data_IF_266535591527
#
_entry.id   IF_266535591527
#
_cell.length_a   1.000
_cell.length_b   1.000
_cell.length_c   1.000
_cell.angle_alpha   90.00
_cell.angle_beta   90.00
_cell.angle_gamma   90.00
#
_symmetry.space_group_name_H-M   'P 1'
#
loop_
_entity.id
_entity.type
_entity.pdbx_description
1 polymer ?
#
# COMPACT_ATOMS: atom_id res chain seq x y z
N UNK A 1 -1.19 7.78 43.82
CA UNK A 1 -0.65 7.82 42.52
C UNK A 1 0.49 7.51 42.42
N UNK A 2 0.55 6.06 41.42
CA UNK A 2 1.57 5.31 41.72
C UNK A 2 2.64 5.28 40.05
N UNK A 3 3.39 5.40 40.48
CA UNK A 3 4.66 5.92 39.26
C UNK A 3 5.31 4.26 39.38
N UNK A 4 4.82 3.80 37.90
CA UNK A 4 5.13 2.36 37.62
C UNK A 4 6.57 2.70 36.44
N UNK A 5 7.94 2.51 36.75
CA UNK A 5 8.85 2.51 35.82
C UNK A 5 9.75 1.20 35.86
N UNK A 6 9.38 0.98 34.74
CA UNK A 6 10.08 -0.42 34.57
C UNK A 6 11.87 -0.45 34.57
N UNK A 7 12.65 -0.91 35.39
CA UNK A 7 14.17 -1.30 35.76
C UNK A 7 14.11 -2.09 34.66
N UNK A 8 14.47 -2.07 33.48
CA UNK A 8 14.77 -2.91 32.61
C UNK A 8 16.27 -3.33 32.58
N UNK A 9 17.17 -3.91 33.33
CA UNK A 9 18.39 -4.37 33.53
C UNK A 9 18.80 -4.62 31.71
N UNK A 10 19.58 -3.97 31.48
CA UNK A 10 20.08 -3.97 30.02
C UNK A 10 21.39 -4.82 30.43
N UNK A 11 21.32 -6.17 30.30
CA UNK A 11 22.65 -7.08 29.76
C UNK A 11 23.13 -6.44 28.55
N UNK A 12 23.90 -5.55 28.94
CA UNK A 12 25.19 -5.52 27.93
C UNK A 12 25.65 -7.25 27.51
N UNK A 13 25.24 -7.79 26.55
CA UNK A 13 25.87 -8.86 25.61
C UNK A 13 26.69 -8.34 24.69
N UNK A 14 27.91 -8.45 25.33
CA UNK A 14 29.05 -7.91 24.04
C UNK A 14 29.11 -8.95 23.35
N UNK A 15 28.59 -8.62 22.17
CA UNK A 15 28.84 -9.37 20.45
C UNK A 15 30.38 -9.60 19.88
N UNK A 16 31.64 -9.99 21.36
CA UNK A 16 32.37 -10.34 20.82
C UNK A 16 32.35 -11.76 19.64
N UNK A 17 32.98 -11.23 18.50
CA UNK A 17 33.17 -12.05 17.18
C UNK A 17 31.99 -11.94 16.48
N UNK A 18 30.64 -11.65 16.69
CA UNK A 18 30.00 -11.46 14.89
C UNK A 18 30.17 -9.78 14.80
N UNK A 19 29.94 -9.50 13.55
CA UNK A 19 29.89 -8.22 12.74
C UNK A 19 28.75 -8.18 12.33
N UNK A 20 27.38 -7.11 13.19
CA UNK A 20 26.41 -7.02 12.07
C UNK A 20 26.49 -5.83 11.43
N UNK A 21 27.54 -6.13 10.54
CA UNK A 21 28.02 -5.37 9.51
C UNK A 21 27.40 -5.77 8.12
N UNK A 22 25.88 -5.85 7.55
CA UNK A 22 25.31 -5.75 6.68
C UNK A 22 26.45 -4.94 5.33
N UNK A 23 27.04 -5.66 4.23
CA UNK A 23 28.24 -4.92 3.36
C UNK A 23 26.92 -4.85 2.22
N UNK A 24 26.62 -3.60 2.15
CA UNK A 24 25.72 -3.48 0.44
C UNK A 24 26.72 -3.23 -0.58
N UNK A 25 27.02 -4.38 -1.32
CA UNK A 25 26.98 -4.53 -2.79
C UNK A 25 26.18 -3.39 -3.72
N UNK A 26 26.89 -2.60 -4.30
CA UNK A 26 26.08 -2.01 -5.37
C UNK A 26 26.11 -3.34 -6.90
N UNK A 27 26.39 -4.26 -7.10
CA UNK A 27 26.92 -5.20 -7.71
C UNK A 27 25.70 -6.68 -7.60
N UNK A 28 25.78 -6.59 -5.89
CA UNK A 28 25.01 -8.02 -5.49
C UNK A 28 23.02 -7.56 -6.13
N UNK A 29 23.25 -8.95 -6.87
CA UNK A 29 22.04 -9.08 -8.03
C UNK A 29 21.55 -10.00 -7.54
N UNK A 30 21.75 -10.93 -6.76
CA UNK A 30 21.78 -11.90 -6.85
C UNK A 30 20.41 -11.99 -5.46
N UNK A 31 19.78 -12.01 -5.51
CA UNK A 31 17.97 -12.46 -4.56
C UNK A 31 17.77 -10.81 -3.85
N UNK A 32 17.76 -10.38 -4.34
CA UNK A 32 16.71 -9.03 -3.74
C UNK A 32 15.05 -9.10 -3.33
N UNK A 33 14.78 -10.65 -3.56
CA UNK A 33 13.44 -11.00 -3.23
C UNK A 33 13.57 -11.76 -2.23
N UNK A 34 12.53 -11.82 -1.35
CA UNK A 34 12.07 -12.26 -0.44
C UNK A 34 12.61 -14.07 -0.44
N UNK A 35 13.22 -14.87 0.93
CA UNK A 35 13.69 -16.03 0.42
C UNK A 35 13.03 -16.97 0.44
N UNK A 36 11.99 -16.93 0.75
CA UNK A 36 10.92 -17.91 -0.12
C UNK A 36 10.30 -17.30 -1.24
N UNK A 37 10.47 -16.85 -1.99
CA UNK A 37 10.20 -15.92 -3.06
C UNK A 37 10.23 -17.19 -4.06
N UNK A 38 9.17 -17.63 -4.73
CA UNK A 38 8.93 -18.73 -5.73
C UNK A 38 9.53 -18.07 -7.18
N UNK A 39 10.19 -18.30 -8.19
CA UNK A 39 10.94 -18.25 -9.63
C UNK A 39 9.44 -18.23 -10.85
N UNK A 40 8.71 -17.09 -10.79
CA UNK A 40 7.82 -16.79 -12.13
C UNK A 40 7.86 -16.62 -13.51
N UNK A 41 7.05 -17.16 -14.38
CA UNK A 41 7.72 -16.33 -15.51
C UNK A 41 6.36 -15.28 -15.44
N UNK A 42 6.73 -14.20 -16.16
CA UNK A 42 5.68 -13.05 -16.23
C UNK A 42 4.98 -13.03 -17.75
N UNK A 43 4.89 -14.05 -18.46
CA UNK A 43 4.96 -14.31 -19.99
C UNK A 43 3.99 -15.55 -20.02
N UNK A 44 4.17 -16.39 -18.80
CA UNK A 44 3.06 -17.85 -18.20
C UNK A 44 1.52 -17.00 -17.66
N UNK A 45 0.98 -17.09 -18.34
CA UNK A 45 -0.68 -16.62 -18.22
C UNK A 45 -1.59 -17.53 -17.36
N UNK A 46 -2.52 -17.35 -16.48
CA UNK A 46 -3.49 -17.88 -16.18
C UNK A 46 -4.42 -17.60 -15.43
N UNK A 47 -6.02 -18.25 -15.98
CA UNK A 47 -6.93 -17.14 -15.81
C UNK A 47 -7.53 -18.03 -14.50
N UNK A 48 -8.00 -17.38 -13.16
CA UNK A 48 -9.17 -18.32 -12.23
C UNK A 48 -10.28 -17.60 -12.13
N UNK A 49 -11.50 -18.45 -12.41
CA UNK A 49 -12.69 -17.99 -11.69
C UNK A 49 -12.83 -18.49 -10.23
N UNK A 50 -13.28 -17.15 -10.08
CA UNK A 50 -13.73 -17.05 -8.66
C UNK A 50 -15.49 -17.49 -8.16
N UNK A 51 -16.22 -17.24 -8.98
CA UNK A 51 -17.46 -17.57 -8.79
C UNK A 51 -18.18 -18.95 -8.77
N UNK A 52 -18.90 -18.69 -7.35
CA UNK A 52 -18.97 -20.14 -6.80
C UNK A 52 -18.09 -20.22 -5.85
N UNK A 53 -17.03 -19.79 -5.27
CA UNK A 53 -15.74 -20.40 -4.61
C UNK A 53 -15.65 -19.46 -3.32
N UNK A 54 -15.57 -20.05 -2.44
CA UNK A 54 -14.48 -19.33 -1.37
C UNK A 54 -13.30 -18.15 -1.84
N UNK A 55 -13.17 -17.16 -0.96
CA UNK A 55 -12.16 -16.29 -0.70
C UNK A 55 -10.87 -17.62 -0.56
N UNK A 56 -10.87 -18.30 0.71
CA UNK A 56 -9.68 -19.50 1.04
C UNK A 56 -9.55 -20.34 0.10
N UNK A 57 -10.29 -20.71 -0.80
CA UNK A 57 -10.13 -21.47 -2.31
C UNK A 57 -9.17 -21.11 -3.39
N UNK A 58 -9.94 -19.72 -3.52
CA UNK A 58 -9.03 -18.42 -4.90
C UNK A 58 -7.50 -18.34 -4.29
N UNK A 59 -7.78 -17.86 -2.84
CA UNK A 59 -6.03 -17.55 -2.39
C UNK A 59 -5.30 -18.92 -2.86
N UNK A 60 -5.89 -19.94 -2.12
CA UNK A 60 -5.16 -21.47 -2.73
C UNK A 60 -4.73 -21.56 -4.10
N UNK A 61 -5.60 -21.57 -5.06
CA UNK A 61 -5.20 -21.30 -6.45
C UNK A 61 -4.41 -20.69 -6.59
N UNK A 62 -4.41 -19.60 -6.56
CA UNK A 62 -3.43 -17.94 -6.69
C UNK A 62 -2.02 -19.03 -6.37
N UNK A 63 -1.48 -19.33 -4.97
CA UNK A 63 -0.86 -19.79 -4.55
C UNK A 63 -0.39 -20.86 -5.61
N UNK A 64 -1.35 -21.91 -5.40
CA UNK A 64 -1.26 -23.18 -6.40
C UNK A 64 -0.21 -22.64 -8.02
N UNK A 65 -0.69 -21.62 -8.67
CA UNK A 65 -0.54 -21.27 -10.00
C UNK A 65 1.24 -20.50 -9.89
N UNK A 66 0.94 -19.84 -8.68
CA UNK A 66 2.91 -19.08 -8.48
C UNK A 66 3.51 -20.34 -8.60
N UNK A 67 3.64 -21.31 -7.87
CA UNK A 67 4.22 -22.65 -7.50
C UNK A 67 4.81 -23.53 -8.85
N UNK A 68 3.34 -23.22 -9.93
CA UNK A 68 3.33 -23.86 -11.40
C UNK A 68 4.37 -22.09 -12.24
N UNK A 69 4.86 -21.51 -11.66
CA UNK A 69 5.83 -20.33 -12.18
C UNK A 69 4.76 -19.60 -13.40
N UNK A 70 3.63 -19.65 -12.99
CA UNK A 70 2.50 -18.54 -13.78
C UNK A 70 2.93 -17.41 -12.61
N UNK A 71 3.33 -16.27 -13.42
CA UNK A 71 3.78 -14.85 -13.25
C UNK A 71 3.25 -13.83 -13.57
N UNK A 72 1.78 -14.55 -14.27
CA UNK A 72 0.61 -13.72 -14.55
C UNK A 72 -0.71 -14.22 -14.35
N UNK A 73 -1.13 -13.82 -13.02
CA UNK A 73 -2.57 -14.06 -13.05
C UNK A 73 -4.02 -13.39 -13.20
N UNK A 74 -5.12 -13.79 -13.71
CA UNK A 74 -6.31 -13.01 -13.67
C UNK A 74 -6.90 -13.64 -12.83
N UNK A 75 -7.71 -13.31 -11.61
CA UNK A 75 -9.30 -13.52 -11.67
C UNK A 75 -10.19 -13.12 -11.52
N UNK A 76 -10.90 -13.55 -12.31
CA UNK A 76 -12.46 -13.81 -12.82
C UNK A 76 -13.52 -13.50 -11.36
N UNK A 77 -14.54 -12.82 -11.75
CA UNK A 77 -15.68 -12.84 -11.28
C UNK A 77 -15.42 -12.72 -9.51
N UNK A 78 -14.72 -11.69 -9.21
CA UNK A 78 -14.27 -12.22 -7.44
C UNK A 78 -15.49 -11.77 -6.81
N UNK A 79 -16.44 -11.14 -6.76
CA UNK A 79 -17.97 -11.32 -6.34
C UNK A 79 -17.68 -10.20 -5.25
N UNK A 80 -16.75 -9.21 -5.02
CA UNK A 80 -16.33 -8.71 -3.72
C UNK A 80 -16.48 -9.45 -2.52
N UNK A 81 -15.71 -10.49 -2.49
CA UNK A 81 -15.32 -11.37 -1.84
C UNK A 81 -13.96 -10.68 -0.68
N UNK A 82 -14.35 -10.73 0.49
CA UNK A 82 -13.05 -10.24 2.06
C UNK A 82 -11.90 -11.39 1.28
N UNK A 83 -10.74 -10.86 1.77
CA UNK A 83 -9.29 -11.26 2.04
C UNK A 83 -8.79 -12.11 1.04
N UNK A 84 -9.60 -11.42 -0.73
CA UNK A 84 -8.74 -11.85 -1.91
C UNK A 84 -7.19 -11.21 -1.65
N UNK A 85 -6.83 -12.18 -2.34
CA UNK A 85 -5.12 -11.89 -2.44
C UNK A 85 -4.29 -11.32 -1.43
N UNK A 86 -5.02 -11.72 -0.07
CA UNK A 86 -3.97 -11.59 0.97
C UNK A 86 -2.82 -12.55 1.28
N UNK A 87 -1.50 -12.08 1.19
CA UNK A 87 -0.68 -12.39 2.08
C UNK A 87 0.37 -12.73 0.45
N UNK A 88 0.18 -12.31 -0.55
CA UNK A 88 1.01 -12.49 -1.54
C UNK A 88 2.44 -11.56 -1.21
N UNK A 89 3.51 -12.61 -1.21
CA UNK A 89 4.63 -12.37 -0.89
C UNK A 89 5.77 -12.03 -1.78
N UNK A 90 5.10 -12.58 -3.09
CA UNK A 90 6.04 -13.06 -4.44
C UNK A 90 5.86 -12.00 -5.60
N UNK A 91 7.20 -11.62 -6.32
CA UNK A 91 6.55 -10.24 -7.32
C UNK A 91 5.71 -11.40 -8.74
N UNK A 92 5.03 -11.12 -9.02
CA UNK A 92 4.09 -11.19 -9.91
C UNK A 92 3.13 -9.94 -10.20
N UNK A 93 2.65 -10.48 -11.64
CA UNK A 93 1.05 -9.69 -12.17
C UNK A 93 -0.08 -10.40 -11.78
N UNK A 94 -1.21 -9.79 -10.62
CA UNK A 94 -2.38 -10.09 -9.91
C UNK A 94 -3.50 -8.98 -10.91
N UNK A 95 -4.56 -9.70 -11.39
CA UNK A 95 -4.96 -8.80 -11.89
C UNK A 95 -6.38 -9.43 -11.46
N UNK A 96 -6.94 -8.52 -10.98
CA UNK A 96 -8.81 -8.99 -10.79
C UNK A 96 -9.57 -7.81 -11.36
N UNK A 97 -10.18 -8.79 -12.05
CA UNK A 97 -11.58 -8.51 -13.05
C UNK A 97 -13.01 -8.46 -12.37
N UNK A 98 -12.66 -7.41 -11.20
CA UNK A 98 -14.34 -7.13 -10.29
C UNK A 98 -13.88 -6.12 -9.43
N UNK A 99 -14.87 -6.20 -8.62
CA UNK A 99 -14.28 -5.58 -7.18
C UNK A 99 -14.28 -6.73 -5.73
N UNK A 100 -13.28 -6.05 -5.04
CA UNK A 100 -12.89 -6.77 -4.01
C UNK A 100 -13.48 -6.63 -2.63
N UNK A 101 -13.94 -7.12 -1.70
CA UNK A 101 -14.59 -6.88 -0.50
C UNK A 101 -13.52 -6.08 0.47
N UNK A 102 -13.43 -6.24 1.70
CA UNK A 102 -12.71 -5.86 2.83
C UNK A 102 -10.89 -6.79 3.22
N UNK A 103 -10.27 -6.25 3.41
CA UNK A 103 -9.13 -6.70 3.58
C UNK A 103 -8.30 -7.02 2.35
N UNK A 104 -9.34 -6.88 1.05
CA UNK A 104 -8.64 -7.40 -0.66
C UNK A 104 -6.95 -6.86 -0.26
N UNK A 105 -6.04 -7.81 -0.84
CA UNK A 105 -4.04 -7.45 -0.88
C UNK A 105 -3.63 -6.73 0.00
N UNK A 106 -3.94 -7.56 1.30
CA UNK A 106 -3.41 -6.45 2.55
C UNK A 106 -2.13 -7.81 2.21
N UNK A 107 -1.29 -7.58 3.38
CA UNK A 107 -0.19 -7.86 3.65
C UNK A 107 0.77 -8.29 2.42
N UNK A 108 0.72 -7.65 1.07
CA UNK A 108 1.86 -7.58 -0.12
C UNK A 108 2.64 -7.65 0.19
N UNK A 109 4.04 -8.18 -0.44
CA UNK A 109 5.09 -7.89 -0.45
C UNK A 109 5.89 -8.37 -2.06
N UNK A 110 5.95 -6.83 -2.88
CA UNK A 110 6.11 -7.27 -4.09
C UNK A 110 5.59 -7.13 -5.52
N UNK A 111 4.00 -7.68 -5.03
CA UNK A 111 3.64 -8.15 -6.34
C UNK A 111 2.75 -6.52 -7.40
N UNK A 112 2.35 -6.75 -8.49
CA UNK A 112 1.86 -5.74 -9.43
C UNK A 112 0.57 -5.92 -9.26
N UNK A 113 -0.65 -5.62 -8.74
CA UNK A 113 -1.56 -6.25 -8.72
C UNK A 113 -2.39 -4.78 -9.30
N UNK A 114 -3.51 -5.47 -9.89
CA UNK A 114 -4.45 -4.52 -10.94
C UNK A 114 -5.81 -5.03 -10.25
N UNK A 115 -6.84 -4.14 -10.28
CA UNK A 115 -8.14 -4.10 -9.85
C UNK A 115 -9.17 -3.44 -10.15
N UNK A 116 -10.20 -3.71 -11.09
CA UNK A 116 -10.83 -2.93 -11.92
C UNK A 116 -11.85 -2.48 -11.69
N UNK A 117 -12.59 -2.90 -10.34
CA UNK A 117 -13.91 -2.94 -9.84
C UNK A 117 -13.66 -1.60 -8.31
N UNK A 118 -14.85 -1.86 -7.59
CA UNK A 118 -13.89 -0.88 -6.44
C UNK A 118 -13.31 -2.23 -5.32
N UNK A 119 -12.95 -1.62 -3.88
CA UNK A 119 -12.58 -2.06 -2.84
C UNK A 119 -12.95 -1.65 -1.65
N UNK A 120 -13.24 -2.58 -0.47
CA UNK A 120 -14.01 -2.38 0.72
C UNK A 120 -12.94 -2.03 1.36
N UNK A 121 -12.90 -1.95 3.05
CA UNK A 121 -12.34 -1.35 4.04
C UNK A 121 -10.99 -2.09 4.07
N UNK A 122 -10.02 -1.24 4.56
CA UNK A 122 -8.51 -1.88 4.76
C UNK A 122 -8.35 -2.33 3.57
N UNK A 123 -8.41 -2.18 2.31
CA UNK A 123 -7.19 -2.75 1.23
C UNK A 123 -6.10 -2.26 1.17
N UNK A 124 -5.25 -3.80 0.89
CA UNK A 124 -3.83 -3.33 1.03
C UNK A 124 -3.18 -2.89 2.29
N UNK A 125 -3.88 -3.40 3.29
CA UNK A 125 -3.27 -3.19 4.49
C UNK A 125 -2.26 -3.95 5.00
N UNK A 126 -0.92 -3.15 5.47
CA UNK A 126 0.36 -3.39 5.70
C UNK A 126 0.98 -3.97 4.45
N UNK A 127 0.72 -3.12 3.41
CA UNK A 127 1.53 -3.34 1.94
C UNK A 127 3.18 -3.13 2.79
N UNK A 128 4.06 -3.85 1.74
CA UNK A 128 5.59 -3.78 2.07
C UNK A 128 6.63 -3.13 1.17
N UNK A 129 5.65 -3.58 -0.11
CA UNK A 129 5.87 -3.24 -1.36
C UNK A 129 5.76 -4.08 -2.96
N UNK A 130 6.01 -3.49 -3.94
CA UNK A 130 4.85 -3.58 -4.94
C UNK A 130 3.72 -2.52 -5.37
N UNK A 131 3.22 -2.76 -6.21
CA UNK A 131 1.56 -2.02 -6.33
C UNK A 131 0.78 -2.15 -7.04
N UNK A 132 -0.36 -1.80 -6.00
CA UNK A 132 -1.43 -2.28 -6.50
C UNK A 132 -2.34 -0.75 -6.69
N UNK A 133 -2.61 -0.99 -8.17
CA UNK A 133 -4.04 -0.13 -8.42
C UNK A 133 -5.37 -0.25 -8.57
N UNK A 134 -6.26 0.60 -8.21
CA UNK A 134 -7.30 0.15 -7.93
C UNK A 134 -8.49 1.19 -9.20
N UNK A 135 -8.92 0.71 -10.38
CA UNK A 135 -9.78 1.83 -11.21
C UNK A 135 -10.78 2.51 -10.71
N UNK A 136 -11.61 1.87 -9.63
CA UNK A 136 -12.61 2.71 -9.00
C UNK A 136 -12.34 3.10 -7.10
N UNK A 137 -13.43 3.39 -6.66
CA UNK A 137 -13.25 3.72 -5.16
C UNK A 137 -12.72 2.83 -4.30
N UNK A 138 -12.34 3.09 -3.35
CA UNK A 138 -12.01 2.36 -2.38
C UNK A 138 -12.58 3.02 -0.68
N UNK A 139 -12.55 1.86 -0.10
CA UNK A 139 -13.24 2.13 1.89
C UNK A 139 -12.63 2.92 2.11
N UNK A 140 -12.93 2.93 3.67
CA UNK A 140 -11.97 3.18 4.61
C UNK A 140 -10.82 2.58 4.83
N UNK A 141 -9.70 3.36 5.45
CA UNK A 141 -8.50 2.75 5.91
C UNK A 141 -7.64 2.33 4.97
N UNK A 142 -7.86 2.51 3.62
CA UNK A 142 -7.33 1.88 2.58
C UNK A 142 -5.92 2.08 2.57
N UNK A 143 -5.00 1.51 2.59
CA UNK A 143 -3.60 1.37 2.74
C UNK A 143 -2.89 1.26 4.16
N UNK A 144 -3.73 1.21 5.46
CA UNK A 144 -3.90 0.97 7.00
C UNK A 144 -2.27 0.49 7.03
N UNK A 145 -1.05 1.48 7.84
CA UNK A 145 0.01 0.63 8.08
C UNK A 145 0.70 -0.09 6.96
N UNK A 146 0.58 0.80 5.87
CA UNK A 146 1.84 0.56 4.79
C UNK A 146 2.88 1.28 5.18
N UNK A 147 3.69 0.36 4.42
CA UNK A 147 5.26 0.20 4.79
C UNK A 147 6.25 0.76 3.65
N UNK A 148 5.66 0.25 2.64
CA UNK A 148 6.16 1.09 1.02
C UNK A 148 5.04 0.36 -0.09
N UNK A 149 6.30 0.56 -1.16
CA UNK A 149 5.08 0.67 -2.64
C UNK A 149 4.79 1.68 -3.01
N UNK A 150 3.57 1.81 -3.64
CA UNK A 150 2.79 2.51 -4.17
C UNK A 150 1.05 2.16 -4.39
N UNK A 151 0.23 2.47 -3.57
CA UNK A 151 -1.29 2.08 -3.32
C UNK A 151 -1.66 3.14 -3.81
N UNK A 152 -2.45 3.29 -5.32
CA UNK A 152 -3.32 3.96 -5.86
C UNK A 152 -5.03 3.62 -5.80
N UNK A 153 -5.86 4.57 -5.81
CA UNK A 153 -6.70 4.43 -6.06
C UNK A 153 -7.57 5.81 -6.81
N UNK A 154 -7.78 5.58 -8.41
CA UNK A 154 -8.57 5.96 -9.31
C UNK A 154 -9.40 7.23 -8.77
N UNK A 155 -10.18 6.55 -8.24
CA UNK A 155 -11.79 7.62 -7.67
C UNK A 155 -11.46 7.54 -6.28
N UNK A 156 -12.74 7.96 -5.73
CA UNK A 156 -12.90 8.29 -4.25
C UNK A 156 -12.20 7.20 -3.20
N UNK A 157 -11.67 7.84 -2.15
CA UNK A 157 -11.26 6.94 -0.73
C UNK A 157 -12.60 7.80 0.52
N UNK A 158 -12.68 6.46 1.26
CA UNK A 158 -13.03 6.56 2.61
C UNK A 158 -12.69 7.34 3.50
N UNK A 159 -12.88 7.43 4.98
CA UNK A 159 -11.65 7.80 5.74
C UNK A 159 -10.89 7.19 6.29
N UNK A 160 -10.04 7.66 7.29
CA UNK A 160 -8.29 7.14 7.51
C UNK A 160 -7.52 6.65 6.77
N UNK A 161 -7.60 6.91 5.53
CA UNK A 161 -6.87 6.80 4.35
C UNK A 161 -5.31 6.88 5.07
N UNK A 162 -4.44 5.92 5.05
CA UNK A 162 -2.94 5.81 4.95
C UNK A 162 -2.79 5.44 6.89
N UNK A 163 -3.65 5.63 7.81
CA UNK A 163 -4.00 5.49 8.86
C UNK A 163 -2.42 4.46 9.59
N UNK A 164 -1.77 5.21 10.63
CA UNK A 164 -0.54 4.33 10.73
C UNK A 164 0.56 3.89 10.06
N UNK A 165 0.65 4.70 8.23
CA UNK A 165 1.26 4.52 7.77
C UNK A 165 2.53 4.66 7.93
N UNK A 166 3.88 3.83 7.56
CA UNK A 166 5.26 4.03 7.77
C UNK A 166 6.41 4.19 6.13
N UNK A 167 5.28 4.30 5.36
CA UNK A 167 6.51 4.06 4.41
C UNK A 167 5.59 3.94 2.95
N UNK A 168 6.00 4.11 1.58
CA UNK A 168 5.15 4.21 0.52
C UNK A 168 4.65 5.23 0.36
N UNK A 169 3.69 5.12 -0.53
CA UNK A 169 3.18 6.28 -1.48
C UNK A 169 2.04 5.61 -1.49
N UNK A 170 0.41 6.65 -1.09
CA UNK A 170 -0.72 6.63 -1.46
C UNK A 170 -0.89 7.59 -2.50
N UNK A 171 -1.42 7.39 -3.57
CA UNK A 171 -2.09 7.90 -4.26
C UNK A 171 -3.97 8.03 -4.17
N UNK A 172 -4.43 8.97 -4.10
CA UNK A 172 -6.02 9.26 -4.40
C UNK A 172 -6.61 10.24 -5.89
N UNK A 173 -7.02 9.84 -6.74
CA UNK A 173 -7.23 10.24 -7.75
C UNK A 173 -8.46 11.26 -7.57
N UNK A 174 -9.21 11.00 -6.50
CA UNK A 174 -10.79 11.69 -5.80
C UNK A 174 -10.66 12.53 -4.90
N UNK A 175 -11.56 12.05 -3.39
CA UNK A 175 -10.90 12.85 -2.64
C UNK A 175 -10.72 11.54 -1.57
N UNK A 176 -10.12 12.18 -0.61
CA UNK A 176 -10.33 11.51 0.81
C UNK A 176 -10.89 11.46 1.75
N UNK A 177 -11.92 10.95 2.58
CA UNK A 177 -12.24 10.85 3.62
C UNK A 177 -11.63 11.91 4.76
N UNK A 178 -12.33 11.83 6.62
CA UNK A 178 -11.66 12.37 8.07
C UNK A 178 -10.68 11.65 8.56
N UNK A 179 -9.87 12.31 8.93
CA UNK A 179 -8.78 11.10 9.92
C UNK A 179 -7.63 10.71 9.26
N UNK A 180 -7.65 11.25 7.56
CA UNK A 180 -7.01 10.88 6.54
C UNK A 180 -5.48 10.92 7.14
N UNK A 181 -4.45 9.99 6.83
CA UNK A 181 -2.98 10.28 7.51
C UNK A 181 -2.93 10.69 9.24
N UNK A 182 -4.10 9.68 9.63
CA UNK A 182 -3.85 9.81 10.93
C UNK A 182 -2.87 8.49 11.61
N UNK A 183 -1.84 8.78 12.75
CA UNK A 183 -0.96 8.53 13.03
C UNK A 183 -0.08 8.44 11.98
N UNK A 184 0.14 9.07 11.38
CA UNK A 184 0.81 8.76 9.90
C UNK A 184 2.85 8.63 10.48
N UNK A 185 3.50 7.83 10.44
CA UNK A 185 4.41 8.13 11.07
C UNK A 185 5.71 8.42 9.59
N UNK A 186 5.94 7.93 8.61
CA UNK A 186 6.47 8.36 7.51
C UNK A 186 5.48 8.08 6.10
N UNK A 187 6.44 8.98 5.02
CA UNK A 187 5.89 8.23 3.73
C UNK A 187 4.97 9.60 3.06
N UNK A 188 4.16 9.22 1.86
CA UNK A 188 3.59 10.27 1.36
C UNK A 188 2.28 10.10 0.33
N UNK A 189 1.47 11.13 1.01
CA UNK A 189 -0.12 11.02 0.20
C UNK A 189 -0.20 12.19 -1.02
N UNK A 190 -0.54 11.29 -1.73
CA UNK A 190 -1.44 12.55 -3.45
C UNK A 190 -2.90 12.55 -3.41
N UNK A 191 -3.55 13.46 -2.79
CA UNK A 191 -5.08 13.52 -2.93
C UNK A 191 -5.20 14.36 -3.80
N UNK A 192 -5.59 13.97 -4.85
CA UNK A 192 -5.65 14.79 -6.16
C UNK A 192 -7.22 15.71 -6.14
N UNK A 193 -8.11 15.69 -5.06
CA UNK A 193 -9.77 16.07 -4.81
C UNK A 193 -9.41 16.66 -3.14
N UNK A 194 -10.43 16.66 -2.87
CA UNK A 194 -10.67 17.46 -1.86
C UNK A 194 -10.27 16.75 -0.45
N UNK A 195 -9.77 16.82 1.21
CA UNK A 195 -9.68 16.25 2.17
C UNK A 195 -10.18 16.40 2.95
N UNK A 196 -11.07 15.41 3.54
CA UNK A 196 -11.91 15.85 5.29
C UNK A 196 -11.15 16.44 6.36
N UNK A 197 -11.82 16.53 7.85
CA UNK A 197 -11.80 16.69 8.70
C UNK A 197 -10.41 16.20 9.62
N UNK A 198 -9.55 17.07 10.17
CA UNK A 198 -8.71 16.03 11.02
C UNK A 198 -7.64 15.60 9.69
N UNK A 199 -6.99 16.27 9.15
CA UNK A 199 -6.18 15.50 8.22
C UNK A 199 -4.91 15.46 8.54
N UNK A 200 -3.88 14.55 8.71
CA UNK A 200 -3.16 14.35 9.40
C UNK A 200 -3.17 14.20 11.03
N UNK A 201 -4.04 14.33 11.46
CA UNK A 201 -4.14 13.94 13.09
C UNK A 201 -3.18 13.20 13.55
N UNK A 202 -2.36 13.05 14.47
CA UNK A 202 -1.63 12.82 14.96
C UNK A 202 -0.35 12.49 14.54
N UNK A 203 -0.10 13.00 13.29
CA UNK A 203 1.02 12.73 12.25
C UNK A 203 2.50 12.74 12.93
N UNK A 204 3.49 12.23 12.74
CA UNK A 204 4.77 12.23 13.58
C UNK A 204 5.84 12.52 12.09
N UNK A 205 5.80 12.17 11.30
CA UNK A 205 6.37 12.25 9.81
C UNK A 205 5.85 12.10 8.64
N UNK A 206 6.75 12.47 7.62
CA UNK A 206 5.88 12.54 6.17
C UNK A 206 5.24 13.35 5.51
N UNK A 207 4.66 13.06 4.67
CA UNK A 207 3.89 14.45 3.32
C UNK A 207 2.74 14.24 2.77
N UNK A 208 1.10 15.00 2.93
CA UNK A 208 0.31 14.83 2.40
C UNK A 208 0.21 15.88 1.55
N UNK A 209 0.06 15.69 0.06
CA UNK A 209 -0.29 17.17 -1.16
C UNK A 209 -1.56 16.97 -1.47
N UNK A 210 -1.93 18.03 -1.27
CA UNK A 210 -3.27 18.06 -1.29
C UNK A 210 -4.12 18.80 -2.45
N UNK A 211 -4.46 18.65 -3.77
CA UNK A 211 -4.93 19.25 -4.94
C UNK A 211 -6.50 20.09 -4.73
N UNK A 212 -7.21 19.88 -3.90
CA UNK A 212 -8.53 20.19 -3.58
C UNK A 212 -8.54 21.07 -2.04
N UNK A 213 -9.67 21.20 -1.48
CA UNK A 213 -9.73 22.01 -0.15
C UNK A 213 -9.64 21.06 0.73
N UNK A 214 -8.96 21.25 1.93
CA UNK A 214 -8.64 20.93 3.08
C UNK A 214 -9.91 21.29 3.98
N UNK A 215 -11.02 20.70 4.64
CA UNK A 215 -11.59 20.91 5.77
C UNK A 215 -11.14 21.21 7.04
N UNK A 216 -9.65 20.52 7.49
CA UNK A 216 -9.29 21.07 8.73
C UNK A 216 -8.16 20.02 8.99
N UNK A 217 -7.10 20.67 9.49
CA UNK A 217 -5.92 20.35 9.78
C UNK A 217 -6.09 19.26 10.96
N UNK A 218 -4.91 18.29 11.69
CA UNK A 218 -5.16 17.79 12.80
C UNK A 218 -4.26 18.14 13.71
N UNK A 219 -3.99 18.47 14.67
CA UNK A 219 -3.35 19.15 15.45
C UNK A 219 -2.08 18.77 15.68
N UNK A 220 -1.59 17.64 14.80
CA UNK A 220 0.44 18.03 14.27
C UNK A 220 0.28 18.11 12.98
N UNK A 221 -0.76 18.51 12.40
CA UNK A 221 -0.40 18.90 10.75
C UNK A 221 0.15 20.24 10.65
N UNK A 222 0.72 20.49 9.95
CA UNK A 222 1.01 22.06 9.87
C UNK A 222 1.06 22.16 8.50
N UNK A 223 0.51 23.56 7.38
CA UNK A 223 1.28 23.47 6.65
C UNK A 223 1.98 23.97 5.97
N UNK A 224 2.96 23.37 5.23
CA UNK A 224 4.41 23.96 4.54
C UNK A 224 4.40 24.39 3.11
N UNK A 225 5.53 25.14 2.33
CA UNK A 225 5.60 25.46 1.15
C UNK A 225 5.63 24.66 -0.04
N UNK A 226 5.22 23.60 -0.88
CA UNK A 226 5.54 22.61 -1.99
C UNK A 226 7.05 23.25 -2.63
N UNK A 227 7.75 22.90 -2.97
CA UNK A 227 8.96 23.08 -3.30
C UNK A 227 9.30 22.71 -4.95
N UNK A 228 9.60 23.26 -6.00
CA UNK A 228 10.06 22.52 -7.25
C UNK A 228 10.74 21.01 -7.36
N UNK A 229 11.34 20.75 -6.64
CA UNK A 229 11.71 19.19 -6.57
C UNK A 229 10.37 18.27 -6.35
N UNK A 230 9.49 18.78 -5.20
CA UNK A 230 8.59 17.93 -5.33
C UNK A 230 7.02 18.07 -6.45
N UNK A 231 6.74 19.37 -7.09
CA UNK A 231 6.46 19.70 -8.27
C UNK A 231 6.58 18.27 -8.84
N UNK A 232 8.55 18.76 -9.55
CA UNK A 232 8.34 17.37 -10.51
C UNK A 232 8.33 16.12 -10.11
N UNK A 233 8.76 15.96 -8.93
CA UNK A 233 8.51 14.17 -8.11
C UNK A 233 6.79 13.79 -8.36
N UNK A 234 5.95 15.14 -8.28
CA UNK A 234 4.67 14.46 -8.24
C UNK A 234 3.77 14.56 -9.63
N UNK A 235 4.57 15.15 -10.51
CA UNK A 235 4.05 15.06 -12.09
C UNK A 235 4.82 13.66 -12.33
N UNK A 236 6.25 13.30 -12.11
CA UNK A 236 6.83 11.98 -12.20
C UNK A 236 5.68 10.63 -11.68
N UNK A 237 5.63 10.46 -10.42
CA UNK A 237 4.46 9.97 -9.82
C UNK A 237 3.29 9.80 -10.94
N UNK A 238 2.58 10.49 -10.45
CA UNK A 238 1.30 11.12 -11.06
C UNK A 238 1.24 9.85 -12.16
N UNK A 239 2.09 10.48 -13.61
CA UNK A 239 2.47 10.04 -14.83
C UNK A 239 2.37 8.25 -15.26
N UNK A 240 3.00 7.57 -13.79
CA UNK A 240 3.20 6.33 -13.73
C UNK A 240 1.92 5.78 -13.54
N UNK A 241 0.73 6.30 -13.62
CA UNK A 241 -0.15 6.14 -13.35
C UNK A 241 -1.98 6.06 -14.62
N UNK A 242 -1.13 7.16 -14.90
CA UNK A 242 -1.88 8.08 -16.05
C UNK A 242 -2.96 9.06 -15.28
N UNK A 243 -2.74 9.66 -14.39
CA UNK A 243 -2.90 10.86 -13.52
C UNK A 243 -2.38 11.97 -13.91
N UNK A 244 -3.20 12.98 -13.27
CA UNK A 244 -2.74 14.43 -13.60
C UNK A 244 -3.56 15.32 -12.83
N UNK A 245 -2.49 16.03 -11.66
CA UNK A 245 -3.48 16.90 -10.86
C UNK A 245 -4.31 18.14 -11.46
N UNK A 246 -5.53 17.91 -10.71
CA UNK A 246 -6.51 18.90 -11.84
C UNK A 246 -6.46 20.38 -11.80
N UNK A 247 -5.66 21.30 -10.75
CA UNK A 247 -5.30 22.65 -10.50
C UNK A 247 -3.69 22.87 -10.87
N UNK A 248 -3.14 21.60 -11.61
CA UNK A 248 -1.31 21.79 -11.64
C UNK A 248 -0.50 21.13 -10.11
N UNK A 249 0.33 21.13 -10.13
CA UNK A 249 1.12 21.54 -9.01
C UNK A 249 2.16 22.22 -9.37
#
# INVERSE_FOLDING_TARGET
MAELTSTGSMHAEKLTGRTQQIFFSAVESDRLASPHAIDVDFDKLVDIDAEGRSAREVNQEIAARMREGYGTITVMNPGAKHSLGVGILNRLRLIFKGSLGYFGCGLSDGPNIQISGRVGWSCAENMMSGTIVIQKNAGSTFGAAIRGGDLVCKGDVGSRTGIDMKGGTIIVGGRTGAFSGFMMQRGRMIVLGDAGPNLGDSMYDGIIYVGGKIAGLGVDAVDAEMTELECNWIKRKLDQYGLEAPNGV
#
